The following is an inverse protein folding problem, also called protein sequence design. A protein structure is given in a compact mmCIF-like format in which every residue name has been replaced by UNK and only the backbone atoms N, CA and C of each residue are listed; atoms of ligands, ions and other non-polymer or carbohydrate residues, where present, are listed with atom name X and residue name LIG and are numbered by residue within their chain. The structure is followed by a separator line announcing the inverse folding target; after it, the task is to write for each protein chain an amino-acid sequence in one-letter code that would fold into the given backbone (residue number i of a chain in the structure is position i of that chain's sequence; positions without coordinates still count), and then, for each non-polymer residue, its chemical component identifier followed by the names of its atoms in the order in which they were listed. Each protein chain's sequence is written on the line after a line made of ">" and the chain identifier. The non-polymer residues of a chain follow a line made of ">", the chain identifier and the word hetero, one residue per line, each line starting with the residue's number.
data_IF_995369879009
#
_entry.id   IF_995369879009
#
_cell.length_a   1.000
_cell.length_b   1.000
_cell.length_c   1.000
_cell.angle_alpha   90.00
_cell.angle_beta   90.00
_cell.angle_gamma   90.00
#
_symmetry.space_group_name_H-M   'P 1'
#
loop_
_entity.id
_entity.type
_entity.pdbx_description
1 polymer ?
#
# COMPACT_ATOMS: atom_id res chain seq x y z
N UNK A 1 1.52 -1.34 -10.03
CA UNK A 1 0.79 -2.05 -8.93
C UNK A 1 0.33 -3.85 -10.05
N UNK A 2 0.36 -4.70 -9.51
CA UNK A 2 -0.13 -6.18 -9.91
C UNK A 2 -1.47 -5.98 -9.90
N UNK A 3 -2.13 -6.68 -10.81
CA UNK A 3 -3.94 -6.83 -10.95
C UNK A 3 -4.59 -7.64 -10.11
N UNK A 4 -3.97 -8.21 -9.17
CA UNK A 4 -4.62 -8.93 -7.59
C UNK A 4 -4.50 -7.79 -6.36
N UNK A 5 -3.53 -7.08 -6.57
CA UNK A 5 -3.69 -6.11 -5.64
C UNK A 5 -4.35 -4.88 -5.97
N UNK A 6 -4.68 -4.72 -7.33
CA UNK A 6 -6.07 -3.56 -7.69
C UNK A 6 -7.15 -3.96 -7.19
N UNK A 7 -7.54 -5.41 -7.89
CA UNK A 7 -8.57 -5.87 -6.99
C UNK A 7 -9.14 -6.03 -5.68
N UNK A 8 -8.03 -6.27 -4.96
CA UNK A 8 -8.05 -6.07 -3.58
C UNK A 8 -8.03 -4.93 -2.67
N UNK A 9 -7.49 -4.07 -3.40
CA UNK A 9 -7.46 -2.35 -3.25
C UNK A 9 -8.98 -2.24 -3.29
N UNK A 10 -9.76 -2.20 -4.26
CA UNK A 10 -10.88 -1.91 -4.56
C UNK A 10 -12.21 -2.42 -3.76
N UNK A 11 -11.74 -4.09 -3.13
CA UNK A 11 -12.56 -4.71 -2.52
C UNK A 11 -12.36 -4.00 -0.61
N UNK A 12 -11.42 -4.21 -0.52
CA UNK A 12 -10.58 -3.88 1.28
C UNK A 12 -10.54 -2.79 1.23
N UNK A 13 -10.10 -1.57 0.04
CA UNK A 13 -9.71 -0.01 0.68
C UNK A 13 -11.13 0.89 0.56
N UNK A 14 -11.89 1.34 1.98
CA UNK A 14 -13.07 2.10 1.48
C UNK A 14 -12.64 3.53 1.71
N UNK A 15 -11.62 3.47 2.84
CA UNK A 15 -10.86 5.17 3.41
C UNK A 15 -9.84 5.26 3.85
N UNK A 16 -9.27 6.34 4.25
CA UNK A 16 -8.10 6.70 4.28
C UNK A 16 -7.67 6.17 5.51
N UNK A 17 -6.28 5.48 5.65
CA UNK A 17 -5.67 4.74 6.32
C UNK A 17 -6.53 3.43 6.79
N UNK A 18 -6.71 2.65 5.48
CA UNK A 18 -7.42 1.71 5.70
C UNK A 18 -5.67 0.39 5.36
N UNK A 19 -5.81 -0.29 5.98
CA UNK A 19 -4.93 -1.86 5.81
C UNK A 19 -5.80 -2.73 5.16
N UNK A 20 -5.24 -3.56 4.04
CA UNK A 20 -5.51 -4.89 3.64
C UNK A 20 -4.26 -5.73 3.10
N UNK A 21 -4.30 -6.98 2.85
CA UNK A 21 -3.01 -7.83 2.35
C UNK A 21 -3.80 -8.27 1.03
N UNK A 22 -2.98 -8.08 0.11
CA UNK A 22 -3.57 -8.62 -1.21
C UNK A 22 -3.80 -10.35 -1.16
N UNK A 23 -4.80 -10.76 -1.36
CA UNK A 23 -5.34 -12.03 -1.67
C UNK A 23 -4.63 -12.95 -2.45
N UNK A 24 -4.03 -12.46 -3.63
CA UNK A 24 -3.78 -13.38 -4.61
C UNK A 24 -1.96 -13.43 -4.44
N UNK A 25 -1.33 -12.18 -4.28
CA UNK A 25 0.34 -12.34 -3.91
C UNK A 25 0.62 -11.71 -2.18
N UNK A 26 -0.15 -11.80 -1.50
CA UNK A 26 0.20 -11.28 -0.09
C UNK A 26 0.83 -9.71 0.15
N UNK A 27 0.90 -9.60 -0.15
CA UNK A 27 1.16 -7.45 -0.04
C UNK A 27 0.68 -6.85 0.75
N UNK A 28 0.67 -5.81 1.33
CA UNK A 28 0.32 -4.82 2.33
C UNK A 28 0.00 -4.01 1.46
N UNK A 29 -1.15 -3.71 1.82
CA UNK A 29 -1.79 -2.71 0.80
C UNK A 29 -2.34 -1.19 2.00
N UNK A 30 -1.56 -0.13 1.95
CA UNK A 30 -1.86 0.81 2.92
C UNK A 30 -2.06 2.00 2.29
N UNK A 31 -3.49 2.33 2.56
CA UNK A 31 -4.17 3.80 2.03
C UNK A 31 -4.06 5.11 2.70
N UNK A 32 -4.04 6.12 1.98
CA UNK A 32 -3.36 7.35 2.80
C UNK A 32 -4.00 8.51 1.42
N UNK A 33 -5.10 9.46 2.57
CA UNK A 33 -5.87 10.52 2.00
C UNK A 33 -4.93 11.65 2.41
N UNK A 34 -4.10 11.76 2.88
CA UNK A 34 -2.98 12.76 3.17
C UNK A 34 -1.42 12.74 2.46
N UNK A 35 -1.08 13.57 1.66
CA UNK A 35 0.20 13.20 1.10
C UNK A 35 1.16 13.13 1.58
N UNK A 36 0.98 14.23 3.17
CA UNK A 36 2.07 13.85 4.00
C UNK A 36 2.53 12.76 4.32
N UNK A 37 1.92 12.13 4.95
CA UNK A 37 1.42 10.45 5.72
C UNK A 37 2.44 10.11 4.36
N UNK A 38 2.17 9.83 3.49
CA UNK A 38 2.24 9.29 2.20
C UNK A 38 3.94 9.71 1.85
N UNK A 39 4.55 10.54 1.74
CA UNK A 39 5.86 10.66 1.65
C UNK A 39 6.60 10.10 2.85
N UNK A 40 6.24 10.57 4.29
CA UNK A 40 6.38 9.81 5.06
C UNK A 40 7.26 8.53 5.32
N UNK A 41 5.90 7.56 4.69
CA UNK A 41 6.15 6.35 4.35
C UNK A 41 6.87 5.54 3.58
N UNK A 42 6.83 6.88 2.17
CA UNK A 42 7.65 6.39 1.13
C UNK A 42 9.16 6.37 1.21
N UNK A 43 9.67 7.44 2.35
CA UNK A 43 11.14 7.46 3.38
C UNK A 43 11.42 6.87 3.55
N UNK A 44 10.54 6.15 4.57
CA UNK A 44 10.33 4.89 5.35
C UNK A 44 11.43 3.82 4.90
N UNK A 45 10.21 3.52 3.51
CA UNK A 45 10.26 1.81 3.11
C UNK A 45 11.85 2.19 2.27
N UNK A 46 12.31 3.36 1.54
CA UNK A 46 13.44 3.73 0.78
C UNK A 46 14.28 3.76 1.64
N UNK A 47 14.58 3.82 2.64
CA UNK A 47 15.67 3.97 3.72
C UNK A 47 15.34 2.18 3.78
N UNK A 48 14.43 1.68 4.11
CA UNK A 48 15.11 -0.20 4.63
C UNK A 48 15.10 -0.88 3.36
N UNK A 49 15.24 -0.24 2.47
CA UNK A 49 15.37 -0.89 1.40
C UNK A 49 14.07 -1.95 0.78
N UNK A 50 12.76 -1.10 0.88
CA UNK A 50 11.66 -2.23 0.86
C UNK A 50 11.22 -1.95 -0.13
N UNK A 51 11.52 -2.86 -1.34
CA UNK A 51 10.56 -2.38 -2.69
C UNK A 51 9.15 -2.42 -2.39
N UNK A 52 8.72 -0.92 -2.96
CA UNK A 52 6.95 -0.65 -2.74
C UNK A 52 6.53 -0.05 -4.46
N UNK A 53 4.82 -0.48 -4.19
CA UNK A 53 4.41 -0.19 -5.54
C UNK A 53 3.46 1.11 -4.79
N UNK A 54 3.01 1.97 -5.46
CA UNK A 54 2.29 3.32 -5.38
C UNK A 54 0.95 3.37 -6.15
N UNK A 55 0.02 3.41 -6.33
CA UNK A 55 -1.16 3.88 -7.02
C UNK A 55 -2.22 4.50 -6.53
N UNK A 56 -2.72 5.25 -7.46
CA UNK A 56 -4.07 6.28 -7.33
C UNK A 56 -5.35 5.44 -7.36
N UNK A 57 -6.19 6.05 -6.11
CA UNK A 57 -7.53 5.08 -5.83
C UNK A 57 -8.51 5.93 -5.28
N UNK A 58 -9.13 6.62 -6.60
CA UNK A 58 -10.31 7.57 -6.27
C UNK A 58 -9.32 8.96 -5.23
N UNK A 59 -9.56 9.51 -3.76
CA UNK A 59 -9.00 10.56 -3.74
C UNK A 59 -7.68 10.10 -2.64
N UNK A 60 -7.64 9.18 -2.44
CA UNK A 60 -6.64 7.87 -1.76
C UNK A 60 -5.15 7.70 -2.85
N UNK A 61 -4.43 7.50 -2.18
CA UNK A 61 -3.08 6.75 -2.78
C UNK A 61 -2.89 5.60 -1.60
N UNK A 62 -2.45 4.52 -2.75
CA UNK A 62 -2.68 3.39 -1.82
C UNK A 62 -0.74 2.65 -2.28
N UNK A 63 -0.32 2.16 -1.18
CA UNK A 63 1.24 2.19 -1.26
C UNK A 63 1.02 0.38 -1.09
N UNK A 64 1.23 -0.71 -2.05
CA UNK A 64 1.55 -1.92 -2.09
C UNK A 64 3.48 -2.17 -1.40
N UNK A 65 3.57 -3.10 -0.60
CA UNK A 65 4.44 -3.58 -0.16
C UNK A 65 4.67 -4.90 0.45
N UNK A 66 5.87 -5.38 -0.05
CA UNK A 66 5.73 -7.00 0.69
C UNK A 66 5.58 -6.76 1.89
N UNK A 67 5.07 -8.07 2.37
CA UNK A 67 5.08 -8.13 4.48
C UNK A 67 6.31 -8.74 4.07
N UNK A 68 6.97 -7.81 5.20
CA UNK A 68 8.80 -7.87 6.12
C UNK A 68 8.25 -9.34 6.72
N UNK A 69 8.49 -10.07 6.55
CA UNK A 69 8.62 -11.21 7.84
C UNK A 69 9.30 -11.11 8.68
N UNK A 70 9.30 -10.69 9.90
CA UNK A 70 10.11 -9.97 11.03
C UNK A 70 10.52 -11.48 11.40
N UNK A 71 11.86 -12.22 10.87
CA UNK A 71 13.16 -13.09 11.27
C UNK A 71 13.18 -12.86 12.90
#
# INVERSE_FOLDING_TARGET
>A
MKPCCLQSMKRYIKKQRDVATCDGCGQLLLAYGNPRDLEETKKALTAQGVPFEVEAFSHLQVIAKPRLKKK
#
